data_IF_769110984803
#
_entry.id   IF_769110984803
#
_cell.length_a   1.000
_cell.length_b   1.000
_cell.length_c   1.000
_cell.angle_alpha   90.00
_cell.angle_beta   90.00
_cell.angle_gamma   90.00
#
_symmetry.space_group_name_H-M   'P 1'
#
loop_
_entity.id
_entity.type
_entity.pdbx_description
1 polymer ?
#
# COMPACT_ATOMS: atom_id res chain seq x y z
N UNK A 1 -9.23 2.01 13.58
CA UNK A 1 -8.63 0.61 13.84
C UNK A 1 -7.67 -0.20 12.85
N UNK A 2 -6.90 -1.03 12.98
CA UNK A 2 -5.62 -1.23 11.89
C UNK A 2 -6.20 -2.31 11.53
N UNK A 3 -6.87 -3.00 10.10
CA UNK A 3 -7.36 -3.67 9.43
C UNK A 3 -5.90 -4.69 8.60
N UNK A 4 -5.70 -5.73 9.11
CA UNK A 4 -5.03 -6.41 8.57
C UNK A 4 -5.73 -7.55 7.43
N UNK A 5 -5.02 -7.82 6.27
CA UNK A 5 -5.09 -8.99 5.72
C UNK A 5 -4.63 -9.88 4.88
N UNK A 6 -4.63 -11.36 5.11
CA UNK A 6 -4.06 -12.37 4.30
C UNK A 6 -4.05 -12.66 3.06
N UNK A 7 -3.36 -12.56 2.14
CA UNK A 7 -3.31 -13.24 1.00
C UNK A 7 -2.99 -14.40 0.76
N UNK A 8 -3.61 -15.00 0.21
CA UNK A 8 -3.30 -16.49 -0.30
C UNK A 8 -3.07 -16.48 -1.94
N UNK A 9 -3.29 -15.21 -2.19
CA UNK A 9 -3.49 -15.78 -4.45
C UNK A 9 -3.22 -14.10 -4.62
N UNK A 10 -2.25 -13.85 -5.76
CA UNK A 10 -2.21 -12.60 -6.51
C UNK A 10 -3.49 -11.89 -6.53
N UNK A 11 -3.76 -10.93 -6.36
CA UNK A 11 -5.03 -10.21 -6.62
C UNK A 11 -4.40 -8.61 -6.80
N UNK A 12 -5.26 -8.33 -7.86
CA UNK A 12 -5.04 -6.87 -8.27
C UNK A 12 -5.97 -5.80 -6.71
N UNK A 13 -4.56 -5.69 -5.84
CA UNK A 13 -5.77 -4.51 -4.74
C UNK A 13 -6.02 -3.24 -5.12
N UNK A 14 -5.25 -2.33 -6.11
CA UNK A 14 -5.36 -1.41 -6.79
C UNK A 14 -5.12 -1.16 -8.17
N UNK A 15 -5.97 -0.39 -8.65
CA UNK A 15 -5.87 0.44 -10.09
C UNK A 15 -4.97 1.24 -10.56
N UNK A 16 -4.34 1.78 -11.12
CA UNK A 16 -3.38 2.96 -11.60
C UNK A 16 -4.71 3.98 -12.10
N UNK A 17 -4.23 4.98 -11.53
CA UNK A 17 -4.99 6.54 -11.48
C UNK A 17 -6.30 6.67 -11.06
N UNK A 18 -6.50 5.63 -9.82
CA UNK A 18 -7.13 6.02 -8.82
C UNK A 18 -6.53 6.71 -7.81
N UNK A 19 -6.94 7.33 -6.85
CA UNK A 19 -6.72 8.08 -5.75
C UNK A 19 -6.82 6.35 -4.17
N UNK A 20 -6.00 6.32 -3.61
CA UNK A 20 -5.53 5.35 -2.90
C UNK A 20 -6.45 5.97 -1.60
N UNK A 21 -7.89 4.72 -0.86
CA UNK A 21 -8.07 4.84 0.32
C UNK A 21 -7.20 4.83 1.46
N UNK A 22 -6.09 4.12 1.36
CA UNK A 22 -5.35 4.00 2.18
C UNK A 22 -3.73 3.16 1.54
N UNK A 23 -2.48 3.85 2.42
CA UNK A 23 -1.57 2.99 2.38
C UNK A 23 -1.39 1.60 2.61
N UNK A 24 -0.47 1.14 2.13
CA UNK A 24 -0.42 -0.67 2.74
C UNK A 24 1.39 -0.98 3.32
N UNK A 25 1.06 -1.16 4.73
CA UNK A 25 2.30 -1.49 4.93
C UNK A 25 1.70 -3.02 4.78
N UNK A 26 3.77 -3.65 4.65
CA UNK A 26 3.61 -4.97 4.18
C UNK A 26 4.29 -5.75 5.14
N UNK A 27 3.32 -6.54 6.29
CA UNK A 27 3.70 -7.15 7.14
C UNK A 27 4.47 -8.20 7.17
N UNK A 28 4.17 -9.15 5.88
CA UNK A 28 4.92 -10.31 5.57
C UNK A 28 4.01 -10.41 3.97
N UNK A 29 5.48 -11.05 3.14
CA UNK A 29 5.60 -11.53 1.88
C UNK A 29 5.78 -10.25 0.94
N UNK A 30 5.12 -10.23 -0.46
CA UNK A 30 5.62 -8.83 -0.98
C UNK A 30 4.60 -8.46 -1.98
N UNK A 31 4.85 -7.39 -3.13
CA UNK A 31 3.58 -6.85 -3.57
C UNK A 31 4.25 -6.81 -4.67
N UNK A 32 3.71 -7.01 -5.96
CA UNK A 32 4.47 -6.49 -7.62
C UNK A 32 3.42 -5.33 -8.15
N UNK A 33 4.30 -4.01 -8.24
CA UNK A 33 3.98 -3.17 -8.98
C UNK A 33 3.69 -2.67 -10.13
N UNK A 34 3.01 -2.90 -11.20
CA UNK A 34 3.03 -2.65 -12.35
C UNK A 34 3.02 -1.14 -13.00
N UNK A 35 4.08 -0.62 -13.32
CA UNK A 35 4.24 0.59 -14.12
C UNK A 35 3.85 0.71 -15.95
N UNK A 36 4.08 1.58 -15.94
CA UNK A 36 3.61 2.42 -17.46
C UNK A 36 4.76 1.42 -18.40
N UNK A 37 4.52 1.37 -19.46
CA UNK A 37 5.60 0.09 -20.25
C UNK A 37 6.26 -0.96 -19.41
N UNK A 38 4.99 -2.07 -19.01
CA UNK A 38 5.44 -3.13 -18.60
C UNK A 38 6.34 -3.23 -17.52
N UNK A 39 7.22 -2.45 -16.89
CA UNK A 39 7.95 -2.33 -15.71
C UNK A 39 7.40 -2.61 -14.64
N UNK A 40 7.96 -3.97 -13.92
CA UNK A 40 7.66 -4.45 -12.80
C UNK A 40 8.34 -4.19 -11.76
N UNK A 41 8.13 -3.94 -10.72
CA UNK A 41 8.32 -3.60 -8.99
C UNK A 41 8.50 -4.29 -8.25
N UNK A 42 8.82 -5.58 -7.42
CA UNK A 42 8.46 -5.72 -6.34
C UNK A 42 8.92 -5.25 -4.94
N UNK A 43 8.13 -4.91 -4.16
CA UNK A 43 8.35 -4.39 -3.12
C UNK A 43 8.03 -4.90 -1.76
N UNK A 44 9.13 -5.18 -1.18
CA UNK A 44 9.01 -6.60 0.31
C UNK A 44 8.74 -6.27 1.49
N UNK A 45 8.50 -7.23 2.41
CA UNK A 45 7.80 -7.06 3.85
C UNK A 45 8.80 -5.93 4.51
N UNK A 46 8.19 -4.65 5.33
CA UNK A 46 8.60 -3.76 6.11
C UNK A 46 8.41 -2.45 5.69
N UNK A 47 8.35 -2.37 4.11
CA UNK A 47 7.86 -1.54 3.34
C UNK A 47 6.60 -0.88 3.36
N UNK A 48 6.20 0.49 3.28
CA UNK A 48 5.16 1.13 3.04
C UNK A 48 5.10 1.43 2.17
N UNK A 49 3.53 1.38 1.59
CA UNK A 49 3.41 1.68 0.11
C UNK A 49 1.88 2.47 -0.13
N UNK A 50 2.00 3.93 -0.51
CA UNK A 50 0.83 4.92 -0.76
C UNK A 50 0.87 5.93 0.25
N UNK A 51 1.84 5.97 1.11
CA UNK A 51 1.90 6.85 1.98
C UNK A 51 1.77 8.49 1.29
N UNK A 52 2.75 8.99 0.08
CA UNK A 52 2.92 9.83 -0.37
C UNK A 52 0.91 10.20 -1.11
N UNK A 53 0.75 9.07 -1.62
CA UNK A 53 -0.70 9.15 -2.58
C UNK A 53 -1.36 9.42 -1.31
N UNK A 54 -1.80 9.03 -0.04
CA UNK A 54 -2.80 9.17 0.61
C UNK A 54 -2.69 10.07 0.87
N UNK A 55 -1.44 10.80 1.32
CA UNK A 55 -1.79 12.21 2.25
C UNK A 55 -1.67 13.54 1.63
N UNK A 56 -0.80 13.33 0.20
CA UNK A 56 -1.46 14.17 -0.79
C UNK A 56 -2.42 14.15 -1.56
N UNK A 57 -2.84 12.85 -1.07
CA UNK A 57 -4.66 12.91 -2.31
C UNK A 57 -4.65 12.71 -3.72
N UNK A 58 -3.44 12.36 -4.58
CA UNK A 58 -3.13 11.79 -5.54
C UNK A 58 -2.70 10.55 -6.03
N UNK A 59 -3.92 10.01 -7.37
CA UNK A 59 -3.61 9.10 -8.01
C UNK A 59 -1.81 8.09 -7.78
N UNK A 60 -2.00 6.50 -7.73
CA UNK A 60 -0.77 5.83 -8.05
C UNK A 60 -0.81 5.78 -9.47
N UNK A 61 0.52 5.89 -9.80
CA UNK A 61 0.93 6.09 -11.42
C UNK A 61 1.11 4.11 -11.87
N UNK A 62 0.86 3.47 -11.01
CA UNK A 62 0.74 1.56 -11.45
C UNK A 62 -0.07 1.23 -10.57
N UNK A 63 -0.40 0.03 -11.31
CA UNK A 63 -1.09 -1.21 -10.65
C UNK A 63 -0.84 -2.02 -9.80
N UNK A 64 -1.42 -2.28 -8.53
CA UNK A 64 -0.27 -2.79 -7.44
C UNK A 64 -1.16 -4.78 -7.20
N UNK A 65 -0.63 -5.60 -7.02
CA UNK A 65 -0.67 -6.68 -7.13
C UNK A 65 -0.06 -7.53 -6.04
N UNK A 66 -0.87 -8.72 -4.85
CA UNK A 66 -0.78 -9.41 -3.79
C UNK A 66 0.25 -10.16 -4.71
N UNK A 67 1.47 -10.61 -3.84
CA UNK A 67 1.81 -12.13 -4.33
C UNK A 67 1.27 -12.63 -3.09
N UNK A 68 1.68 -14.33 -3.39
CA UNK A 68 0.61 -15.50 -2.54
C UNK A 68 1.51 -15.32 -1.22
N UNK A 69 1.01 -15.39 0.21
CA UNK A 69 1.62 -15.25 1.30
C UNK A 69 1.89 -14.11 1.73
N UNK A 70 1.30 -12.78 1.09
CA UNK A 70 1.55 -11.67 1.51
C UNK A 70 0.55 -10.97 2.67
N UNK A 71 0.53 -10.18 4.13
CA UNK A 71 -0.01 -10.07 5.22
C UNK A 71 0.09 -8.58 4.54
N UNK A 72 -1.06 -7.83 4.72
CA UNK A 72 -0.93 -6.41 4.20
C UNK A 72 -1.83 -5.24 5.83
N UNK A 73 -1.36 -4.96 6.40
CA UNK A 73 -1.72 -3.59 6.94
C UNK A 73 -2.34 -2.17 6.69
N UNK A 74 -3.71 -2.26 6.33
CA UNK A 74 -3.88 -1.00 5.36
C UNK A 74 -4.27 0.49 6.67
N UNK A 75 -3.52 1.23 6.36
CA UNK A 75 -3.64 2.58 6.81
C UNK A 75 -3.84 3.80 6.18
N UNK A 76 -5.40 4.04 6.80
CA UNK A 76 -6.26 5.05 6.87
C UNK A 76 -5.27 6.83 7.07
N UNK A 77 -6.82 7.32 6.45
CA UNK A 77 -5.64 8.99 6.43
C UNK A 77 -5.99 9.20 8.04
N UNK A 78 -7.35 8.94 8.89
CA UNK A 78 -6.91 8.84 10.20
C UNK A 78 -6.13 8.39 11.15
N UNK A 79 -5.27 6.82 11.26
CA UNK A 79 -4.36 6.17 11.15
C UNK A 79 -3.08 7.40 11.51
N UNK A 80 -3.15 7.80 10.04
CA UNK A 80 -1.87 8.31 9.54
C UNK A 80 -1.71 10.31 10.53
N UNK A 81 -2.79 10.37 10.42
CA UNK A 81 -2.62 11.95 11.01
C UNK A 81 -2.73 11.46 12.73
N UNK A 82 -3.30 10.56 13.19
CA UNK A 82 -2.78 10.69 14.76
C UNK A 82 -0.84 10.45 14.72
N UNK A 83 -0.51 9.22 14.03
CA UNK A 83 0.92 9.29 13.87
C UNK A 83 1.52 10.41 14.05
N UNK A 84 1.19 11.31 12.86
CA UNK A 84 1.98 12.62 12.78
C UNK A 84 1.72 13.62 14.12
N UNK A 85 0.61 13.33 15.04
CA UNK A 85 0.33 13.99 15.64
C UNK A 85 1.17 13.58 17.27
N UNK A 86 1.24 12.14 17.01
CA UNK A 86 2.11 11.53 18.35
C UNK A 86 3.49 11.72 18.13
N UNK A 87 4.71 12.27 16.85
CA UNK A 87 5.65 12.43 16.82
C UNK A 87 6.05 13.85 16.74
N UNK A 88 5.60 14.73 17.05
CA UNK A 88 5.64 16.06 17.67
C UNK A 88 6.34 16.44 19.06
N UNK A 89 7.64 16.19 19.35
CA UNK A 89 8.18 16.60 20.37
C UNK A 89 8.40 18.28 20.58
#
# INVERSE_FOLDING_TARGET
MLQEKYFTKEICIHFKGMIPYAAYYIASGSLTLFKRKGQRIEIQSGEIVGLKEITKNIPFNYNIYTNPGTTLIYLDKTMLSGIEHSLKF
#
